data_IF_317177004601
#
_entry.id   IF_317177004601
#
_cell.length_a   1.000
_cell.length_b   1.000
_cell.length_c   1.000
_cell.angle_alpha   90.00
_cell.angle_beta   90.00
_cell.angle_gamma   90.00
#
_symmetry.space_group_name_H-M   'P 1'
#
loop_
_entity.id
_entity.type
_entity.pdbx_description
1 polymer ?
#
# COMPACT_ATOMS: atom_id res chain seq x y z
N UNK A 1 -11.97 -15.04 -17.21
CA UNK A 1 -12.73 -15.36 -16.05
C UNK A 1 -12.08 -13.80 -15.42
N UNK A 2 -13.02 -13.14 -14.90
CA UNK A 2 -12.68 -11.86 -14.55
C UNK A 2 -12.50 -12.08 -13.16
N UNK A 3 -11.11 -12.49 -12.93
CA UNK A 3 -11.17 -12.33 -11.14
C UNK A 3 -10.40 -11.32 -10.09
N UNK A 4 -10.95 -10.70 -9.74
CA UNK A 4 -10.62 -9.78 -8.68
C UNK A 4 -11.21 -8.34 -8.45
N UNK A 5 -11.91 -7.57 -9.24
CA UNK A 5 -12.04 -6.22 -8.72
C UNK A 5 -13.40 -5.81 -8.98
N UNK A 6 -14.31 -6.97 -9.41
CA UNK A 6 -15.74 -6.30 -9.44
C UNK A 6 -16.61 -7.58 -8.48
N UNK A 7 -17.68 -6.77 -7.43
CA UNK A 7 -18.06 -8.20 -7.41
C UNK A 7 -19.59 -8.94 -7.64
N UNK A 8 -19.77 -10.12 -6.91
CA UNK A 8 -20.85 -11.09 -7.66
C UNK A 8 -21.73 -10.23 -8.41
N UNK A 9 -22.88 -9.33 -8.30
CA UNK A 9 -23.88 -8.40 -8.84
C UNK A 9 -23.32 -7.97 -9.63
N UNK A 10 -22.48 -6.93 -9.78
CA UNK A 10 -21.73 -5.91 -10.68
C UNK A 10 -21.41 -7.29 -12.61
N UNK A 11 -20.56 -8.29 -11.70
CA UNK A 11 -19.88 -9.45 -12.93
C UNK A 11 -21.11 -9.71 -13.78
N UNK A 12 -22.41 -9.95 -12.94
CA UNK A 12 -23.59 -11.03 -13.45
C UNK A 12 -24.62 -9.47 -14.20
N UNK A 13 -24.45 -8.27 -13.97
CA UNK A 13 -25.04 -7.02 -14.58
C UNK A 13 -24.32 -6.83 -15.83
N UNK A 14 -22.61 -6.86 -15.92
CA UNK A 14 -21.63 -6.52 -17.17
C UNK A 14 -22.34 -8.06 -17.83
N UNK A 15 -22.60 -9.17 -17.31
CA UNK A 15 -22.85 -10.23 -18.08
C UNK A 15 -23.94 -10.04 -18.72
N UNK A 16 -24.74 -9.16 -18.53
CA UNK A 16 -26.43 -9.27 -18.68
C UNK A 16 -26.19 -7.93 -20.17
N UNK A 17 -25.73 -7.06 -19.83
CA UNK A 17 -25.68 -6.11 -20.65
C UNK A 17 -24.72 -6.38 -22.11
N UNK A 18 -23.74 -7.56 -21.86
CA UNK A 18 -22.96 -8.00 -22.93
C UNK A 18 -23.72 -9.49 -23.86
N UNK A 19 -24.62 -10.03 -22.75
CA UNK A 19 -25.66 -10.84 -23.72
C UNK A 19 -26.58 -10.09 -24.47
N UNK A 20 -27.30 -8.96 -23.89
CA UNK A 20 -28.31 -8.21 -24.25
C UNK A 20 -28.27 -7.55 -26.20
N UNK A 21 -26.62 -6.75 -25.82
CA UNK A 21 -26.32 -6.04 -26.94
C UNK A 21 -25.46 -6.77 -28.36
N UNK A 22 -25.87 -8.27 -28.20
CA UNK A 22 -25.25 -9.07 -28.95
C UNK A 22 -23.85 -8.52 -29.93
N UNK A 23 -23.26 -7.98 -28.71
CA UNK A 23 -21.85 -7.39 -29.09
C UNK A 23 -20.77 -8.23 -30.22
N UNK A 24 -20.33 -7.58 -31.20
CA UNK A 24 -19.40 -8.32 -31.94
C UNK A 24 -18.01 -8.32 -31.21
N UNK A 25 -17.21 -9.64 -31.11
CA UNK A 25 -15.84 -9.75 -30.41
C UNK A 25 -15.24 -8.07 -29.53
N UNK A 26 -14.75 -7.42 -31.16
CA UNK A 26 -13.79 -6.51 -31.06
C UNK A 26 -14.39 -5.15 -30.08
N UNK A 27 -15.86 -5.02 -30.00
CA UNK A 27 -16.82 -4.49 -29.60
C UNK A 27 -16.86 -4.47 -28.10
N UNK A 28 -17.61 -5.67 -27.68
CA UNK A 28 -16.88 -6.52 -26.17
C UNK A 28 -15.47 -6.69 -25.71
N UNK A 29 -14.93 -6.63 -26.19
CA UNK A 29 -13.75 -5.65 -25.85
C UNK A 29 -13.24 -4.80 -25.25
N UNK A 30 -13.68 -3.87 -26.15
CA UNK A 30 -13.98 -2.63 -26.61
C UNK A 30 -14.36 -2.11 -24.92
N UNK A 31 -15.71 -2.52 -24.79
CA UNK A 31 -16.15 -2.02 -23.42
C UNK A 31 -15.97 -2.52 -22.40
N UNK A 32 -15.25 -3.97 -22.26
CA UNK A 32 -14.69 -4.27 -20.79
C UNK A 32 -12.84 -3.53 -20.55
N UNK A 33 -12.51 -2.78 -21.71
CA UNK A 33 -11.15 -1.97 -21.49
C UNK A 33 -11.67 -1.12 -21.16
N UNK A 34 -12.89 -0.29 -21.16
CA UNK A 34 -13.46 1.40 -21.27
C UNK A 34 -13.71 0.93 -20.00
N UNK A 35 -14.61 0.32 -19.58
CA UNK A 35 -14.66 -0.19 -17.65
C UNK A 35 -13.33 -0.18 -17.24
N UNK A 36 -13.01 -1.63 -17.50
CA UNK A 36 -11.82 -0.86 -16.67
C UNK A 36 -10.73 0.45 -16.50
N UNK A 37 -10.43 1.23 -17.64
CA UNK A 37 -9.82 2.38 -17.82
C UNK A 37 -10.63 3.53 -16.80
N UNK A 38 -11.74 3.45 -17.67
CA UNK A 38 -12.69 4.53 -17.18
C UNK A 38 -13.72 4.78 -15.83
N UNK A 39 -13.86 3.24 -15.59
CA UNK A 39 -14.55 2.82 -14.25
C UNK A 39 -13.94 2.24 -13.41
N UNK A 40 -12.56 1.53 -13.26
CA UNK A 40 -12.26 0.63 -12.43
C UNK A 40 -11.20 1.38 -11.95
N UNK A 41 -10.54 2.09 -12.97
CA UNK A 41 -8.86 2.84 -12.62
C UNK A 41 -8.99 4.18 -12.46
N UNK A 42 -9.65 4.61 -12.75
CA UNK A 42 -10.55 5.85 -12.75
C UNK A 42 -10.82 6.22 -11.08
N UNK A 43 -11.82 5.24 -10.76
CA UNK A 43 -12.46 4.97 -9.16
C UNK A 43 -11.32 4.62 -8.69
N UNK A 44 -10.27 3.54 -8.83
CA UNK A 44 -9.26 3.26 -8.29
C UNK A 44 -8.38 4.73 -8.06
N UNK A 45 -8.11 5.61 -8.44
CA UNK A 45 -7.70 6.95 -8.44
C UNK A 45 -7.71 8.03 -7.88
N UNK A 46 -9.32 8.24 -7.43
CA UNK A 46 -10.43 8.84 -6.76
C UNK A 46 -10.30 8.22 -5.45
N UNK A 47 -10.37 7.12 -4.80
CA UNK A 47 -10.45 6.20 -3.64
C UNK A 47 -9.07 6.83 -3.06
N UNK A 48 -7.99 6.17 -3.80
CA UNK A 48 -6.65 6.59 -3.07
C UNK A 48 -6.97 7.90 -2.71
N UNK A 49 -6.99 8.62 -3.74
CA UNK A 49 -6.71 10.45 -3.63
C UNK A 49 -7.66 10.60 -2.40
N UNK A 50 -8.69 9.88 -2.37
CA UNK A 50 -9.61 10.54 -0.93
C UNK A 50 -9.23 9.41 0.57
N UNK A 51 -8.35 8.28 -0.14
CA UNK A 51 -8.10 7.61 1.11
C UNK A 51 -9.50 6.64 1.77
N UNK A 52 -9.89 6.51 0.74
CA UNK A 52 -11.22 5.38 0.74
C UNK A 52 -11.45 4.02 0.15
N UNK A 53 -11.97 3.22 0.97
CA UNK A 53 -12.83 2.11 0.29
C UNK A 53 -13.52 2.50 -1.14
N UNK A 54 -13.42 1.37 -2.29
CA UNK A 54 -14.45 1.55 -3.27
C UNK A 54 -15.93 2.03 -2.97
N UNK A 55 -16.55 1.80 -1.53
CA UNK A 55 -17.64 2.09 -0.90
C UNK A 55 -18.16 2.93 0.18
N UNK A 56 -16.62 3.68 0.41
CA UNK A 56 -16.75 5.10 0.59
C UNK A 56 -15.75 4.67 1.94
N UNK A 57 -15.98 3.99 2.34
CA UNK A 57 -15.00 4.04 4.15
C UNK A 57 -13.91 4.63 4.29
N UNK A 58 -13.46 5.32 4.92
CA UNK A 58 -12.09 6.09 5.31
C UNK A 58 -11.09 4.74 6.08
N UNK A 59 -10.12 4.77 5.26
CA UNK A 59 -8.92 4.11 5.28
C UNK A 59 -8.43 4.42 6.74
N UNK A 60 -7.91 3.69 7.43
CA UNK A 60 -7.50 3.51 8.70
C UNK A 60 -6.04 4.21 8.18
N UNK A 61 -6.06 5.42 9.16
CA UNK A 61 -4.63 6.32 8.91
C UNK A 61 -3.13 5.82 9.12
N UNK A 62 -1.95 5.98 8.92
CA UNK A 62 -1.04 5.72 9.30
C UNK A 62 -0.21 5.32 10.92
N UNK A 63 0.21 4.35 11.32
CA UNK A 63 0.44 4.15 12.59
C UNK A 63 1.79 5.23 13.29
N UNK A 64 2.53 6.03 11.70
CA UNK A 64 3.64 6.77 12.11
C UNK A 64 3.59 8.24 12.35
N UNK A 65 3.65 8.91 12.82
CA UNK A 65 3.53 10.63 13.14
C UNK A 65 4.06 10.89 11.60
N UNK A 66 4.30 10.74 10.69
CA UNK A 66 4.17 11.46 8.74
C UNK A 66 2.71 11.58 8.62
N UNK A 67 2.69 12.79 8.08
CA UNK A 67 1.43 13.60 7.51
C UNK A 67 2.14 13.73 6.35
N UNK A 68 0.42 13.02 5.71
CA UNK A 68 1.03 12.88 4.02
C UNK A 68 -0.18 11.53 3.78
N UNK A 69 -1.04 11.87 2.45
CA UNK A 69 -1.39 10.89 2.15
C UNK A 69 -1.00 9.58 1.48
N UNK A 70 -1.66 7.99 1.79
CA UNK A 70 -1.02 6.77 1.63
C UNK A 70 -0.77 6.34 0.09
N UNK A 71 -0.44 5.80 -0.78
CA UNK A 71 -0.17 4.98 -1.86
C UNK A 71 -0.57 6.14 -3.51
N UNK A 72 -0.13 7.78 -3.39
CA UNK A 72 -0.61 8.23 -4.14
C UNK A 72 -0.21 8.51 -5.06
N UNK A 73 0.90 7.44 -5.84
CA UNK A 73 1.70 6.97 -6.69
C UNK A 73 1.21 5.10 -7.31
N UNK A 74 0.01 4.70 -6.25
CA UNK A 74 0.45 3.43 -6.54
C UNK A 74 -0.67 3.05 -7.93
N UNK A 75 -1.91 4.10 -7.87
CA UNK A 75 -2.75 4.04 -9.10
C UNK A 75 -2.33 4.23 -10.61
N UNK A 76 -1.48 5.34 -10.58
CA UNK A 76 -0.24 5.52 -11.64
C UNK A 76 0.23 4.34 -12.26
N UNK A 77 0.06 2.92 -11.70
CA UNK A 77 0.90 1.42 -11.66
C UNK A 77 -0.08 0.48 -12.09
N UNK A 78 -0.95 0.89 -12.22
CA UNK A 78 -2.14 0.18 -12.79
C UNK A 78 -1.72 0.42 -14.78
N UNK A 79 -2.00 -0.55 -14.99
CA UNK A 79 -1.35 -1.16 -16.37
C UNK A 79 -2.73 -2.16 -16.50
N UNK A 80 -3.45 -1.80 -17.96
CA UNK A 80 -4.59 -2.85 -18.76
C UNK A 80 -4.16 -3.75 -19.62
N UNK A 81 -4.15 -4.82 -19.57
CA UNK A 81 -3.56 -5.91 -21.11
C UNK A 81 -5.38 -6.52 -21.05
N UNK A 82 -5.56 -6.17 -22.60
CA UNK A 82 -6.58 -6.95 -22.98
C UNK A 82 -6.13 -8.78 -23.00
N UNK A 83 -6.99 -9.39 -23.14
CA UNK A 83 -7.02 -11.17 -23.30
C UNK A 83 -7.70 -11.60 -24.15
N UNK A 84 -7.68 -11.65 -25.11
CA UNK A 84 -8.65 -11.82 -25.91
C UNK A 84 -9.03 -13.17 -26.47
N UNK A 85 -7.82 -14.08 -25.97
CA UNK A 85 -8.41 -15.62 -25.75
C UNK A 85 -9.20 -16.08 -25.04
N UNK A 86 -9.55 -15.11 -23.74
CA UNK A 86 -10.61 -15.45 -22.80
C UNK A 86 -11.66 -14.14 -22.86
N UNK A 87 -11.66 -13.29 -23.95
CA UNK A 87 -12.74 -12.52 -23.78
C UNK A 87 -12.63 -11.34 -22.79
N UNK A 88 -11.44 -10.97 -22.05
CA UNK A 88 -11.61 -10.51 -20.43
C UNK A 88 -10.33 -9.36 -20.68
N UNK A 89 -10.21 -8.49 -19.80
CA UNK A 89 -9.55 -7.26 -18.97
C UNK A 89 -8.69 -7.75 -17.77
N UNK A 90 -7.29 -7.77 -17.72
CA UNK A 90 -6.60 -8.34 -16.63
C UNK A 90 -6.12 -6.52 -16.77
N UNK A 91 -6.12 -6.80 -15.15
CA UNK A 91 -5.74 -5.36 -14.43
C UNK A 91 -4.50 -6.24 -13.67
N UNK A 92 -3.20 -4.82 -13.25
CA UNK A 92 -2.29 -5.51 -13.31
C UNK A 92 -1.72 -4.20 -12.46
N UNK A 93 -0.56 -4.31 -11.35
CA UNK A 93 0.13 -3.34 -11.41
C UNK A 93 1.84 -3.90 -11.49
N UNK A 94 2.52 -2.86 -12.56
CA UNK A 94 3.37 -2.62 -12.83
C UNK A 94 4.91 -1.61 -12.93
N UNK A 95 5.53 -1.61 -12.48
CA UNK A 95 6.73 -0.88 -11.86
C UNK A 95 6.89 -0.09 -10.94
N UNK A 96 7.50 0.87 -10.26
CA UNK A 96 7.16 2.12 -9.06
C UNK A 96 8.68 1.33 -8.72
N UNK A 97 8.86 2.35 -7.42
CA UNK A 97 10.46 1.68 -6.70
C UNK A 97 10.37 1.56 -5.52
N UNK A 98 9.16 0.68 -5.12
CA UNK A 98 8.83 -0.34 -3.87
C UNK A 98 10.67 -0.87 -3.31
N UNK A 99 11.15 -0.36 -1.81
CA UNK A 99 11.93 -1.07 -1.24
C UNK A 99 11.58 -1.84 0.09
N UNK A 100 12.27 -3.38 0.54
CA UNK A 100 11.87 -3.41 1.40
C UNK A 100 13.76 -4.02 2.22
N UNK A 101 13.37 -4.60 3.26
CA UNK A 101 14.85 -4.60 3.90
C UNK A 101 16.18 -5.36 3.19
N UNK A 102 15.24 -6.75 1.79
CA UNK A 102 16.11 -7.43 1.69
C UNK A 102 15.79 -6.98 -0.35
N UNK A 103 15.38 -5.77 -0.37
CA UNK A 103 15.42 -5.20 -1.74
C UNK A 103 14.61 -4.53 -2.46
N UNK A 104 14.87 -4.64 -3.75
CA UNK A 104 13.44 -4.03 -4.66
C UNK A 104 11.97 -5.09 -4.79
N UNK A 105 10.43 -4.48 -4.27
CA UNK A 105 9.04 -4.92 -4.09
C UNK A 105 8.64 -4.72 -5.73
N UNK A 106 8.20 -5.77 -6.12
CA UNK A 106 7.30 -4.86 -7.14
C UNK A 106 6.24 -4.49 -6.71
N UNK A 107 5.14 -3.44 -7.70
CA UNK A 107 4.08 -2.82 -7.17
C UNK A 107 3.13 -4.17 -6.74
N UNK A 108 2.72 -4.57 -7.82
CA UNK A 108 1.56 -5.57 -7.09
C UNK A 108 1.65 -5.94 -5.91
N UNK A 109 3.08 -6.68 -5.24
CA UNK A 109 2.86 -7.32 -3.80
C UNK A 109 2.73 -5.99 -3.25
N UNK A 110 3.35 -5.29 -3.50
CA UNK A 110 2.61 -4.22 -2.22
C UNK A 110 1.26 -3.84 -2.64
N UNK A 111 1.01 -3.66 -3.87
CA UNK A 111 -0.51 -3.19 -4.07
C UNK A 111 -1.59 -4.26 -3.42
N UNK A 112 -1.32 -5.56 -3.77
CA UNK A 112 -2.47 -6.93 -2.98
C UNK A 112 -2.16 -6.53 -1.72
N UNK A 113 -0.73 -6.56 -0.79
CA UNK A 113 -0.77 -6.76 0.49
C UNK A 113 -1.69 -5.31 1.16
N UNK A 114 -1.41 -3.96 0.31
CA UNK A 114 -2.48 -3.23 0.91
C UNK A 114 -4.16 -3.10 0.85
N UNK A 115 -4.63 -3.76 -0.58
CA UNK A 115 -5.63 -4.11 -0.57
C UNK A 115 -6.49 -4.74 0.66
N UNK A 116 -5.43 -6.27 0.92
CA UNK A 116 -6.13 -7.03 1.47
C UNK A 116 -5.77 -6.81 2.93
N UNK A 117 -4.79 -6.48 3.04
CA UNK A 117 -4.21 -6.17 4.49
C UNK A 117 -3.19 -7.78 4.65
N UNK A 118 -2.42 -7.55 5.96
CA UNK A 118 -1.34 -8.32 5.84
C UNK A 118 -1.31 -8.45 7.79
N UNK A 119 -1.00 -9.55 8.21
CA UNK A 119 -0.22 -10.16 9.22
C UNK A 119 1.36 -11.05 9.44
N UNK A 120 2.14 -10.40 9.89
CA UNK A 120 3.34 -11.34 9.72
C UNK A 120 4.06 -11.29 11.13
N UNK A 121 4.08 -12.22 11.96
CA UNK A 121 4.89 -12.41 12.89
C UNK A 121 6.20 -12.52 12.47
N UNK A 122 7.28 -11.26 12.72
CA UNK A 122 8.94 -11.17 13.19
C UNK A 122 9.47 -11.83 13.69
N UNK A 123 10.37 -12.71 13.91
CA UNK A 123 11.12 -13.19 14.68
C UNK A 123 12.73 -12.18 14.77
N UNK A 124 12.97 -12.15 16.22
CA UNK A 124 14.25 -11.53 16.06
C UNK A 124 15.43 -11.85 15.51
N UNK A 125 15.75 -13.18 15.39
CA UNK A 125 16.78 -13.09 14.40
C UNK A 125 16.70 -12.66 13.18
N UNK A 126 15.53 -12.76 11.75
CA UNK A 126 15.58 -12.32 11.32
C UNK A 126 15.81 -10.84 11.13
N UNK A 127 15.88 -9.75 12.21
CA UNK A 127 16.61 -8.99 12.43
C UNK A 127 17.72 -8.53 12.33
N UNK A 128 18.22 -9.57 13.40
CA UNK A 128 19.86 -9.15 13.77
C UNK A 128 20.69 -9.05 13.04
N UNK A 129 20.84 -9.21 11.81
CA UNK A 129 21.74 -9.05 10.49
C UNK A 129 21.98 -7.41 10.40
N UNK A 130 21.55 -6.68 10.81
CA UNK A 130 21.69 -5.12 10.30
C UNK A 130 22.71 -4.38 11.70
N UNK A 131 23.76 -4.66 11.17
CA UNK A 131 25.04 -3.92 12.12
C UNK A 131 24.42 -2.94 12.64
N UNK A 132 23.85 -2.06 13.53
CA UNK A 132 24.11 -0.97 14.27
C UNK A 132 25.14 -0.96 14.42
N UNK A 133 25.68 0.12 13.86
CA UNK A 133 27.74 0.35 13.83
C UNK A 133 27.44 1.63 14.94
N UNK A 134 28.45 1.40 15.33
CA UNK A 134 28.65 2.67 16.55
C UNK A 134 28.61 4.01 16.61
N UNK A 135 27.16 4.14 15.92
CA UNK A 135 26.72 5.70 15.54
C UNK A 135 26.48 5.88 17.41
N UNK A 136 26.83 7.65 17.77
CA UNK A 136 26.38 8.27 19.19
C UNK A 136 24.72 7.91 19.11
N UNK A 137 24.27 7.67 20.60
CA UNK A 137 23.18 7.38 20.84
C UNK A 137 22.38 8.45 19.98
N UNK A 138 21.19 8.60 20.22
CA UNK A 138 20.18 9.04 19.85
C UNK A 138 19.63 10.07 21.14
N UNK A 139 18.95 11.48 20.38
CA UNK A 139 18.73 12.16 21.54
C UNK A 139 17.06 11.97 22.09
N UNK A 140 16.57 10.76 21.29
CA UNK A 140 15.29 10.06 22.15
C UNK A 140 15.96 8.81 22.85
N UNK A 141 17.02 8.04 22.43
CA UNK A 141 17.31 7.43 23.70
C UNK A 141 18.02 7.82 25.36
N UNK A 142 18.59 9.21 24.56
CA UNK A 142 19.20 10.18 25.75
C UNK A 142 17.96 10.39 26.29
N UNK A 143 17.30 10.73 26.12
CA UNK A 143 15.84 11.30 27.11
C UNK A 143 14.78 9.86 27.88
N UNK A 144 15.31 9.04 27.15
CA UNK A 144 14.61 7.73 28.06
C UNK A 144 15.54 7.24 28.56
N UNK A 145 16.34 7.03 28.82
CA UNK A 145 17.25 6.62 29.40
C UNK A 145 17.67 7.40 31.11
N UNK A 146 17.38 8.94 30.61
CA UNK A 146 17.15 9.83 31.69
C UNK A 146 15.79 9.52 32.37
N UNK A 147 14.82 9.49 31.65
CA UNK A 147 13.62 9.12 32.59
C UNK A 147 13.83 7.79 33.28
N UNK A 148 14.42 6.97 32.61
CA UNK A 148 14.76 5.64 33.20
C UNK A 148 15.76 5.39 34.71
N UNK A 149 15.66 6.70 34.70
CA UNK A 149 16.34 6.56 36.46
C UNK A 149 18.18 6.90 35.85
N UNK A 150 18.64 6.57 35.13
CA UNK A 150 20.38 6.25 34.65
C UNK A 150 20.53 7.61 35.48
N UNK A 151 21.84 7.14 36.28
CA UNK A 151 23.16 8.12 36.93
C UNK A 151 24.20 8.11 36.20
N UNK A 152 25.10 9.47 36.69
CA UNK A 152 26.31 8.77 36.25
C UNK A 152 27.34 9.29 37.48
N UNK A 153 28.48 8.46 38.01
CA UNK A 153 28.68 8.96 39.10
C UNK A 153 29.75 10.62 38.61
N UNK A 154 30.04 11.39 39.27
CA UNK A 154 31.04 12.92 38.97
C UNK A 154 31.86 12.69 40.68
N UNK A 155 32.74 12.06 40.53
CA UNK A 155 33.23 12.43 42.40
C UNK A 155 32.97 11.17 43.42
N UNK A 156 32.51 12.02 44.44
CA UNK A 156 31.62 11.40 45.39
C UNK A 156 30.20 10.98 45.01
N UNK A 157 29.84 11.87 44.55
CA UNK A 157 28.29 12.10 43.84
C UNK A 157 27.61 11.33 42.82
N UNK A 158 26.84 10.80 42.99
CA UNK A 158 25.40 10.38 41.65
C UNK A 158 25.13 11.63 41.55
N UNK A 159 24.85 11.93 39.86
CA UNK A 159 24.05 13.03 38.95
C UNK A 159 23.34 12.65 37.84
N UNK A 160 22.20 12.75 37.61
CA UNK A 160 21.70 12.94 36.21
C UNK A 160 22.36 13.81 34.92
N UNK A 161 22.95 12.51 34.23
CA UNK A 161 23.64 13.40 33.29
C UNK A 161 23.27 14.68 31.92
N UNK A 162 23.59 14.98 31.49
CA UNK A 162 23.03 15.61 30.36
C UNK A 162 22.66 15.10 29.16
N UNK A 163 22.12 15.83 28.59
CA UNK A 163 21.46 15.06 27.13
C UNK A 163 22.44 14.79 25.88
N UNK A 164 23.62 16.25 25.75
CA UNK A 164 24.89 16.40 24.68
C UNK A 164 26.06 14.47 25.09
N UNK A 165 25.89 15.18 26.65
CA UNK A 165 26.86 14.28 27.52
C UNK A 165 26.30 12.79 27.01
N UNK A 166 25.54 12.31 27.47
CA UNK A 166 25.04 10.51 26.72
C UNK A 166 25.39 10.65 25.40
N UNK A 167 24.76 11.37 24.48
CA UNK A 167 25.44 11.28 23.02
C UNK A 167 27.13 10.73 22.88
N UNK A 168 27.87 11.60 23.07
CA UNK A 168 28.97 11.73 23.13
C UNK A 168 30.12 10.55 23.98
N UNK A 169 29.44 10.08 24.92
CA UNK A 169 29.39 8.86 26.10
C UNK A 169 29.47 7.79 25.85
N UNK A 170 28.01 7.00 24.91
CA UNK A 170 27.92 6.16 24.71
C UNK A 170 27.43 6.09 23.45
N UNK A 171 27.17 4.59 22.79
CA UNK A 171 26.58 3.97 21.60
C UNK A 171 25.60 4.26 21.41
N UNK A 172 24.62 3.98 20.60
CA UNK A 172 23.33 4.12 20.47
C UNK A 172 22.91 2.04 21.12
N UNK A 173 23.77 1.48 20.44
CA UNK A 173 23.63 -0.05 21.65
C UNK A 173 23.81 0.40 23.18
N UNK A 174 24.58 0.99 23.64
CA UNK A 174 25.38 1.05 25.46
C UNK A 174 23.91 1.41 25.35
N UNK A 175 23.28 2.66 24.89
CA UNK A 175 22.21 3.31 25.69
C UNK A 175 20.87 2.62 25.46
N UNK A 176 21.05 1.75 24.62
CA UNK A 176 19.36 0.65 24.04
C UNK A 176 19.67 -0.38 24.88
N UNK A 177 20.94 -0.83 25.19
CA UNK A 177 20.93 -2.15 26.51
C UNK A 177 20.58 -1.74 27.68
N UNK A 178 21.15 -0.51 28.15
CA UNK A 178 21.18 0.05 29.87
C UNK A 178 19.47 0.51 29.85
N UNK A 179 18.83 1.10 28.55
CA UNK A 179 17.53 1.68 28.78
C UNK A 179 16.93 -0.12 29.28
N UNK A 180 16.61 -1.09 28.63
CA UNK A 180 16.26 -2.31 28.27
C UNK A 180 16.39 -2.93 30.26
N UNK A 181 18.12 -2.19 30.79
CA UNK A 181 18.12 -3.06 32.54
C UNK A 181 17.01 -2.30 33.30
N UNK A 182 17.60 -0.83 32.82
CA UNK A 182 16.68 -0.02 34.08
C UNK A 182 14.75 0.31 33.94
N UNK A 183 14.35 -0.40 32.62
CA UNK A 183 13.03 -0.40 32.41
C UNK A 183 12.74 -1.95 32.90
N UNK A 184 13.37 -2.63 33.07
CA UNK A 184 13.26 -4.28 33.39
C UNK A 184 12.32 -4.36 32.52
N UNK A 185 12.46 -4.57 31.04
CA UNK A 185 11.73 -4.91 29.92
C UNK A 185 12.49 -6.28 29.87
N UNK A 186 11.39 -7.77 29.39
CA UNK A 186 11.81 -8.67 28.81
C UNK A 186 11.97 -8.54 27.39
N UNK A 187 12.76 -9.21 26.72
CA UNK A 187 13.41 -9.47 25.84
C UNK A 187 12.66 -9.89 25.03
N UNK A 188 11.55 -9.29 24.08
CA UNK A 188 11.11 -9.67 23.26
C UNK A 188 11.60 -10.55 21.65
N UNK A 189 11.54 -12.02 21.60
CA UNK A 189 11.85 -13.20 21.10
C UNK A 189 11.43 -12.74 19.05
N UNK A 190 9.85 -12.32 19.13
CA UNK A 190 8.87 -12.56 18.32
C UNK A 190 8.14 -11.30 18.81
N UNK A 191 6.98 -10.73 17.50
CA UNK A 191 5.91 -9.61 17.24
C UNK A 191 5.45 -10.02 16.52
N UNK A 192 3.90 -9.39 16.62
CA UNK A 192 3.12 -9.46 15.54
C UNK A 192 3.10 -8.28 14.47
N UNK A 193 2.94 -7.92 13.33
CA UNK A 193 2.50 -6.65 12.55
C UNK A 193 1.35 -6.91 11.59
N UNK A 194 0.55 -6.06 12.02
CA UNK A 194 -0.81 -6.04 11.71
C UNK A 194 -1.10 -4.90 10.81
N UNK A 195 -1.39 -5.12 9.36
CA UNK A 195 -1.25 -4.29 8.42
C UNK A 195 -2.61 -4.46 8.30
N UNK A 196 -3.70 -3.07 8.60
CA UNK A 196 -5.01 -2.91 8.11
C UNK A 196 -5.08 -3.02 6.65
N UNK A 197 -6.43 -3.87 5.78
CA UNK A 197 -6.38 -3.48 4.77
C UNK A 197 -7.24 -2.13 4.08
N UNK A 198 -6.51 -1.73 2.93
CA UNK A 198 -6.98 -0.59 2.40
C UNK A 198 -7.12 -0.78 1.17
N UNK A 199 -8.26 -1.50 1.17
CA UNK A 199 -8.72 -1.49 -0.42
C UNK A 199 -9.19 -0.27 -1.41
N UNK A 200 -8.72 0.07 -2.56
CA UNK A 200 -8.63 0.82 -3.43
C UNK A 200 -8.62 0.48 -4.60
N UNK A 201 -8.24 -0.41 -4.77
CA UNK A 201 -8.50 -1.08 -6.12
C UNK A 201 -10.37 -2.05 -6.44
N UNK A 202 -11.00 -1.68 -7.34
CA UNK A 202 -12.69 -1.53 -7.33
C UNK A 202 -13.35 -0.50 -7.36
N UNK A 203 -14.61 -0.65 -7.75
CA UNK A 203 -15.36 0.25 -8.43
C UNK A 203 -17.04 -0.12 -7.02
N UNK A 204 -17.21 1.26 -6.71
CA UNK A 204 -18.89 0.45 -5.71
C UNK A 204 -19.59 0.61 -6.82
N UNK A 205 -20.83 0.19 -6.60
CA UNK A 205 -22.06 -0.08 -7.33
C UNK A 205 -22.88 0.90 -7.72
N UNK A 206 -22.59 1.76 -7.20
CA UNK A 206 -23.56 3.12 -8.12
C UNK A 206 -22.49 3.77 -9.30
N UNK A 207 -21.62 3.81 -8.61
CA UNK A 207 -20.67 4.17 -9.75
C UNK A 207 -19.84 3.73 -10.77
N UNK A 208 -19.62 2.01 -10.30
CA UNK A 208 -20.15 0.82 -11.57
C UNK A 208 -21.72 0.85 -12.45
N UNK A 209 -22.56 1.02 -11.97
CA UNK A 209 -23.54 1.25 -12.96
C UNK A 209 -23.64 2.68 -13.45
N UNK A 210 -22.95 3.81 -13.21
CA UNK A 210 -23.05 5.48 -13.86
C UNK A 210 -21.99 4.73 -14.73
N UNK A 211 -20.70 4.45 -14.82
CA UNK A 211 -19.92 4.19 -15.61
C UNK A 211 -20.23 3.20 -16.73
N UNK A 212 -20.93 1.81 -16.62
CA UNK A 212 -21.82 0.81 -17.75
C UNK A 212 -23.20 1.68 -18.30
N UNK A 213 -23.93 2.42 -17.97
CA UNK A 213 -24.21 3.40 -18.42
C UNK A 213 -23.60 4.21 -19.40
N UNK A 214 -22.53 4.95 -18.86
CA UNK A 214 -22.20 5.82 -20.04
C UNK A 214 -21.40 5.17 -21.31
N UNK A 215 -21.16 4.36 -20.59
CA UNK A 215 -20.18 3.38 -21.96
C UNK A 215 -20.91 2.87 -22.99
N UNK A 216 -22.22 2.34 -22.51
CA UNK A 216 -23.17 1.81 -22.98
C UNK A 216 -23.94 2.50 -24.44
N UNK A 217 -23.91 4.20 -23.82
CA UNK A 217 -24.63 5.17 -24.50
C UNK A 217 -23.33 5.80 -25.37
N UNK A 218 -22.26 5.78 -24.90
CA UNK A 218 -20.98 5.36 -25.92
C UNK A 218 -20.33 4.79 -27.07
N UNK A 219 -21.41 3.75 -26.76
CA UNK A 219 -21.64 2.65 -28.38
C UNK A 219 -21.35 3.85 -29.59
N UNK A 220 -22.65 4.17 -29.43
CA UNK A 220 -22.75 5.13 -30.84
C UNK A 220 -21.41 6.24 -31.17
N UNK A 221 -20.56 6.68 -30.45
CA UNK A 221 -19.64 7.41 -30.80
C UNK A 221 -18.22 6.98 -30.88
N UNK A 222 -17.64 7.09 -31.35
CA UNK A 222 -16.19 6.91 -31.95
C UNK A 222 -14.95 5.36 -31.49
N UNK A 223 -16.37 4.49 -32.21
CA UNK A 223 -16.03 3.13 -31.15
C UNK A 223 -15.31 2.37 -32.24
N UNK A 224 -14.96 2.67 -33.74
CA UNK A 224 -14.26 1.91 -34.63
C UNK A 224 -12.68 2.20 -34.42
N UNK A 225 -12.34 2.76 -33.41
CA UNK A 225 -10.42 2.79 -33.52
C UNK A 225 -9.71 1.93 -32.39
N UNK A 226 -8.83 1.17 -32.37
CA UNK A 226 -8.21 0.44 -31.71
C UNK A 226 -8.08 0.70 -30.05
N UNK A 227 -7.54 0.26 -29.77
CA UNK A 227 -7.25 1.08 -28.31
C UNK A 227 -6.08 1.16 -27.66
N UNK A 228 -5.13 0.30 -28.67
CA UNK A 228 -3.48 0.19 -28.84
C UNK A 228 -3.06 1.29 -29.37
N UNK A 229 -3.95 1.59 -30.76
CA UNK A 229 -3.56 2.45 -31.21
C UNK A 229 -3.80 4.38 -30.72
N UNK A 230 -4.59 4.43 -29.76
CA UNK A 230 -5.06 5.32 -29.42
C UNK A 230 -3.91 5.57 -28.20
N UNK A 231 -2.70 4.37 -27.53
CA UNK A 231 -1.64 4.70 -26.73
C UNK A 231 -0.79 5.22 -27.22
N UNK A 232 -0.59 5.99 -28.66
CA UNK A 232 0.35 6.02 -28.47
C UNK A 232 1.54 4.97 -28.71
N UNK A 233 2.21 5.03 -30.24
CA UNK A 233 3.21 3.97 -30.49
C UNK A 233 4.49 4.85 -29.80
N UNK A 234 4.79 4.62 -28.40
CA UNK A 234 6.13 5.00 -27.43
C UNK A 234 7.05 4.12 -28.47
#
# INVERSE_FOLDING_TARGET
>A
MINGELNQEQFRQLQEALKKLDLPPARRRRLLWRMAKYGVEAAAKRNVRNQQSPEGDKWQGRQTRRKGKMLRNMPKLIRIREMPETDSVRLYLAGGHYRNAKGNLPAGVVGYVQQNGMSVTVNRRQVEGREQGDKPASLRQAKRLRKAGYKVRRGKRWRKPGYKEIQEKMTARQAGLLIRILEDKPVKTSWQIDLPARAFLGIGQDDFNRALARQLQAIGFGWDVNAQDIRGRA
#
